data_IF_484633521852
#
_entry.id   IF_484633521852
#
_cell.length_a   1.000
_cell.length_b   1.000
_cell.length_c   1.000
_cell.angle_alpha   90.00
_cell.angle_beta   90.00
_cell.angle_gamma   90.00
#
_symmetry.space_group_name_H-M   'P 1'
#
loop_
_entity.id
_entity.type
_entity.pdbx_description
1 polymer ?
#
# COMPACT_ATOMS: atom_id res chain seq x y z
N UNK A 1 -7.03 -33.94 -19.50
CA UNK A 1 -6.33 -32.88 -19.49
C UNK A 1 -4.65 -32.93 -19.70
N UNK A 2 -3.68 -32.21 -20.39
CA UNK A 2 -2.41 -32.60 -20.65
C UNK A 2 -1.76 -31.83 -19.67
N UNK A 3 -0.77 -32.81 -19.40
CA UNK A 3 0.34 -31.76 -18.69
C UNK A 3 1.18 -30.81 -19.04
N UNK A 4 1.53 -29.99 -18.97
CA UNK A 4 2.65 -28.90 -19.17
C UNK A 4 3.63 -28.50 -18.51
N UNK A 5 5.10 -28.78 -19.23
CA UNK A 5 6.34 -28.42 -18.74
C UNK A 5 6.31 -27.10 -17.98
N UNK A 6 6.22 -26.37 -17.18
CA UNK A 6 6.11 -25.19 -16.72
C UNK A 6 7.38 -23.87 -17.84
N UNK A 7 8.41 -24.52 -18.54
CA UNK A 7 9.07 -23.75 -19.79
C UNK A 7 8.25 -23.64 -20.51
N UNK A 8 6.96 -24.92 -20.99
CA UNK A 8 6.16 -23.92 -21.99
C UNK A 8 4.87 -23.67 -21.68
N UNK A 9 4.58 -23.65 -20.24
CA UNK A 9 3.24 -22.48 -20.44
C UNK A 9 3.00 -21.18 -20.98
N UNK A 10 2.04 -20.97 -21.60
CA UNK A 10 1.68 -19.71 -21.91
C UNK A 10 0.82 -18.57 -20.76
N UNK A 11 1.27 -17.48 -20.98
CA UNK A 11 0.55 -16.73 -19.71
C UNK A 11 -0.99 -16.67 -20.41
N UNK A 12 -1.83 -16.22 -19.58
CA UNK A 12 -3.07 -16.66 -19.33
C UNK A 12 -4.18 -18.22 -19.44
N UNK A 13 -3.09 -19.22 -19.62
CA UNK A 13 -3.61 -20.60 -19.40
C UNK A 13 -4.11 -20.53 -17.96
N UNK A 14 -5.12 -22.00 -18.16
CA UNK A 14 -5.43 -22.09 -16.80
C UNK A 14 -5.37 -23.14 -16.21
N UNK A 15 -4.95 -23.36 -15.03
CA UNK A 15 -4.29 -24.75 -14.43
C UNK A 15 -5.76 -25.48 -14.05
N UNK A 16 -5.45 -26.91 -14.47
CA UNK A 16 -6.30 -27.56 -14.45
C UNK A 16 -6.76 -28.72 -13.29
N UNK A 17 -6.09 -28.37 -12.30
CA UNK A 17 -5.63 -29.24 -11.05
C UNK A 17 -5.33 -28.46 -10.58
N UNK A 18 -5.05 -28.79 -9.08
CA UNK A 18 -4.65 -28.26 -7.82
C UNK A 18 -2.81 -28.19 -8.22
N UNK A 19 -2.01 -27.58 -8.24
CA UNK A 19 -0.48 -27.62 -7.76
C UNK A 19 -0.25 -27.70 -6.14
N UNK A 20 0.53 -28.52 -5.87
CA UNK A 20 1.16 -29.13 -4.79
C UNK A 20 2.55 -28.59 -4.31
N UNK A 21 3.55 -28.55 -3.36
CA UNK A 21 4.43 -28.37 -3.23
C UNK A 21 5.12 -29.90 -3.02
N UNK A 22 6.16 -29.82 -2.74
CA UNK A 22 6.89 -31.50 -2.57
C UNK A 22 6.58 -31.75 -1.23
N UNK A 23 6.23 -30.88 -0.01
CA UNK A 23 5.39 -31.10 1.25
C UNK A 23 4.24 -31.18 1.44
N UNK A 24 3.68 -31.64 -0.16
CA UNK A 24 2.19 -31.60 -0.26
C UNK A 24 1.04 -30.50 0.06
N UNK A 25 1.19 -29.26 0.20
CA UNK A 25 1.13 -28.38 0.58
C UNK A 25 0.50 -27.64 -0.58
N UNK A 26 -1.03 -27.10 -0.88
CA UNK A 26 -1.45 -26.68 -2.09
C UNK A 26 -1.05 -25.63 -2.41
N UNK A 27 -0.34 -24.81 -3.67
CA UNK A 27 0.52 -23.93 -4.19
C UNK A 27 -0.63 -22.82 -4.92
N UNK A 28 -0.77 -23.93 -5.81
CA UNK A 28 -2.68 -23.27 -6.26
C UNK A 28 -3.30 -23.55 -6.56
N UNK A 29 -4.41 -23.28 -6.65
CA UNK A 29 -6.13 -24.11 -6.83
C UNK A 29 -5.92 -24.15 -8.07
N UNK A 30 -6.99 -25.30 -8.95
CA UNK A 30 -7.37 -25.35 -9.85
C UNK A 30 -8.21 -24.12 -10.51
N UNK A 31 -8.18 -23.85 -11.62
CA UNK A 31 -8.66 -22.75 -12.28
C UNK A 31 -8.42 -21.40 -12.07
N UNK A 32 -6.63 -21.02 -11.63
CA UNK A 32 -5.93 -20.70 -11.39
C UNK A 32 -5.20 -20.09 -12.97
N UNK A 33 -5.62 -19.37 -12.94
CA UNK A 33 -5.13 -18.30 -14.46
C UNK A 33 -3.24 -17.86 -13.95
N UNK A 34 -2.52 -18.34 -15.08
CA UNK A 34 -1.39 -18.15 -14.90
C UNK A 34 -0.48 -17.03 -15.54
N UNK A 35 0.25 -15.96 -14.90
CA UNK A 35 0.88 -14.97 -14.65
C UNK A 35 1.83 -14.98 -14.71
N UNK A 36 3.08 -14.12 -15.47
CA UNK A 36 3.93 -13.83 -15.07
C UNK A 36 5.01 -14.16 -13.34
N UNK A 37 4.05 -13.69 -12.47
CA UNK A 37 4.10 -13.95 -11.15
C UNK A 37 3.58 -15.60 -10.81
N UNK A 38 2.45 -16.42 -11.34
CA UNK A 38 2.36 -17.60 -11.08
C UNK A 38 3.72 -18.33 -11.49
N UNK A 39 3.79 -17.92 -12.84
CA UNK A 39 5.19 -18.53 -13.60
C UNK A 39 6.56 -18.66 -12.37
N UNK A 40 7.11 -17.82 -12.02
CA UNK A 40 7.91 -17.14 -11.14
C UNK A 40 7.57 -18.06 -10.04
N UNK A 41 7.05 -18.38 -9.19
CA UNK A 41 6.14 -19.05 -8.40
C UNK A 41 7.18 -20.54 -8.41
N UNK A 42 5.78 -21.20 -9.89
CA UNK A 42 6.22 -22.78 -10.26
C UNK A 42 7.56 -22.87 -10.42
N UNK A 43 8.11 -21.72 -10.80
CA UNK A 43 9.96 -22.12 -11.07
C UNK A 43 10.58 -22.33 -10.08
N UNK A 44 10.38 -21.49 -8.90
CA UNK A 44 11.14 -20.93 -7.44
C UNK A 44 10.55 -22.42 -6.75
N UNK A 45 9.41 -23.16 -6.95
CA UNK A 45 8.97 -23.95 -6.43
C UNK A 45 9.84 -25.55 -7.14
N UNK A 46 10.38 -25.68 -8.04
CA UNK A 46 10.61 -26.42 -8.56
C UNK A 46 9.80 -27.76 -8.77
N UNK A 47 8.05 -26.61 -9.57
CA UNK A 47 7.47 -27.48 -9.89
C UNK A 47 7.51 -28.04 -11.50
N UNK A 48 8.02 -29.24 -11.76
CA UNK A 48 8.24 -29.22 -13.40
C UNK A 48 7.31 -29.49 -14.42
N UNK A 49 5.91 -29.67 -13.94
CA UNK A 49 4.54 -29.40 -14.86
C UNK A 49 3.83 -29.45 -13.98
N UNK A 50 2.48 -29.16 -14.84
CA UNK A 50 1.10 -28.74 -13.92
C UNK A 50 0.31 -29.30 -15.29
N UNK A 51 -1.34 -29.81 -14.82
CA UNK A 51 -2.21 -29.61 -15.63
C UNK A 51 -3.03 -27.98 -16.21
N UNK A 52 -2.91 -28.26 -17.26
CA UNK A 52 -3.65 -26.92 -18.13
C UNK A 52 -4.81 -27.60 -18.18
N UNK A 53 -6.07 -26.67 -18.14
CA UNK A 53 -7.20 -26.73 -18.87
C UNK A 53 -7.13 -26.95 -20.43
N UNK A 54 -7.42 -27.56 -21.76
CA UNK A 54 -7.18 -27.41 -22.63
C UNK A 54 -8.57 -27.22 -23.16
N UNK A 55 -8.54 -25.75 -23.60
CA UNK A 55 -9.98 -25.35 -24.82
C UNK A 55 -9.37 -26.38 -25.81
N UNK A 56 -10.95 -26.72 -25.86
CA UNK A 56 -11.45 -27.48 -26.98
C UNK A 56 -11.69 -27.08 -27.99
N UNK A 57 -10.91 -26.87 -29.05
CA UNK A 57 -10.61 -26.25 -30.57
C UNK A 57 -11.60 -27.09 -31.15
N UNK A 58 -12.53 -27.19 -31.11
CA UNK A 58 -13.79 -27.53 -32.39
C UNK A 58 -15.06 -27.45 -32.07
N UNK A 59 -15.63 -26.09 -32.43
CA UNK A 59 -17.07 -25.74 -32.67
C UNK A 59 -17.01 -24.70 -33.63
N UNK A 60 -17.36 -25.02 -34.81
CA UNK A 60 -16.92 -24.12 -35.80
C UNK A 60 -18.23 -23.93 -36.41
N UNK A 61 -19.00 -23.17 -36.64
CA UNK A 61 -20.72 -22.62 -36.95
C UNK A 61 -22.09 -22.78 -36.71
N UNK A 62 -22.21 -22.15 -35.78
CA UNK A 62 -23.67 -21.48 -35.87
C UNK A 62 -23.78 -20.05 -34.96
N UNK A 63 -24.38 -19.19 -35.91
CA UNK A 63 -24.60 -17.97 -35.59
C UNK A 63 -26.08 -17.98 -34.92
N UNK A 64 -25.99 -17.47 -33.66
CA UNK A 64 -27.11 -17.15 -32.97
C UNK A 64 -26.70 -16.47 -32.04
N UNK A 65 -27.35 -14.93 -32.06
CA UNK A 65 -26.93 -14.00 -31.19
C UNK A 65 -27.45 -14.07 -29.88
N UNK A 66 -26.31 -14.39 -28.94
CA UNK A 66 -26.98 -14.37 -27.55
C UNK A 66 -26.02 -13.70 -26.82
N UNK A 67 -26.16 -12.44 -25.77
CA UNK A 67 -25.12 -11.81 -25.49
C UNK A 67 -24.04 -12.47 -24.63
N UNK A 68 -22.89 -12.55 -25.01
CA UNK A 68 -21.78 -13.28 -24.34
C UNK A 68 -21.49 -12.41 -23.06
N UNK A 69 -22.41 -13.09 -21.72
CA UNK A 69 -21.62 -12.22 -20.55
C UNK A 69 -20.65 -12.98 -20.38
N UNK A 70 -19.57 -11.26 -20.37
CA UNK A 70 -18.10 -12.26 -20.01
C UNK A 70 -18.76 -12.37 -18.55
N UNK A 71 -17.81 -13.47 -17.72
CA UNK A 71 -17.84 -13.64 -16.57
C UNK A 71 -16.86 -12.36 -16.41
N UNK A 72 -17.56 -11.08 -15.46
CA UNK A 72 -16.19 -10.21 -14.82
C UNK A 72 -16.33 -11.04 -13.85
N UNK A 73 -15.15 -11.49 -13.68
CA UNK A 73 -14.62 -11.87 -11.94
C UNK A 73 -14.96 -10.66 -11.30
N UNK A 74 -16.44 -10.93 -10.08
CA UNK A 74 -16.69 -9.45 -9.51
C UNK A 74 -15.47 -8.62 -8.70
N UNK A 75 -15.15 -7.69 -9.47
CA UNK A 75 -14.26 -7.00 -9.23
C UNK A 75 -14.71 -6.81 -7.52
N UNK A 76 -13.92 -6.99 -6.43
CA UNK A 76 -14.27 -6.51 -4.99
C UNK A 76 -14.54 -5.05 -5.09
N UNK A 77 -15.74 -4.99 -4.22
CA UNK A 77 -16.18 -3.40 -4.10
C UNK A 77 -14.99 -2.07 -3.81
N UNK A 78 -14.27 -2.89 -2.90
CA UNK A 78 -13.54 -2.14 -2.48
C UNK A 78 -12.59 -1.20 -3.81
N UNK A 79 -12.28 -2.27 -5.01
CA UNK A 79 -11.14 -1.59 -6.44
C UNK A 79 -12.27 -0.39 -7.02
N UNK A 80 -13.59 -0.69 -6.91
CA UNK A 80 -14.65 0.53 -7.42
C UNK A 80 -14.65 2.18 -6.61
N UNK A 81 -14.96 1.44 -5.30
CA UNK A 81 -14.74 2.68 -4.21
C UNK A 81 -13.07 3.18 -4.45
N UNK A 82 -12.47 2.55 -4.62
CA UNK A 82 -10.87 3.05 -4.57
C UNK A 82 -10.92 3.89 -6.18
N UNK A 83 -11.37 3.62 -7.09
CA UNK A 83 -11.02 4.31 -7.90
C UNK A 83 -11.67 5.89 -8.42
N UNK A 84 -13.31 5.31 -7.78
CA UNK A 84 -14.42 6.53 -7.31
C UNK A 84 -13.33 7.75 -6.80
N UNK A 85 -13.09 7.16 -5.52
CA UNK A 85 -12.07 8.00 -4.44
C UNK A 85 -11.11 8.76 -5.35
N UNK A 86 -10.38 8.42 -6.40
CA UNK A 86 -9.27 8.81 -6.92
C UNK A 86 -9.60 10.10 -7.94
N UNK A 87 -10.62 9.59 -8.59
CA UNK A 87 -11.43 10.94 -9.74
C UNK A 87 -11.68 11.88 -8.52
N UNK A 88 -12.49 11.77 -7.34
CA UNK A 88 -13.03 12.00 -6.70
C UNK A 88 -11.78 13.46 -6.41
N UNK A 89 -10.85 12.93 -5.71
CA UNK A 89 -9.30 13.61 -5.71
C UNK A 89 -8.55 14.55 -6.13
N UNK A 90 -9.21 14.24 -7.55
CA UNK A 90 -8.60 15.04 -8.75
C UNK A 90 -9.27 16.35 -9.04
N UNK A 91 -10.53 16.19 -9.01
CA UNK A 91 -11.24 17.39 -8.76
C UNK A 91 -10.99 18.43 -7.46
N UNK A 92 -11.13 17.39 -5.99
CA UNK A 92 -10.72 18.37 -5.30
C UNK A 92 -9.54 19.42 -5.18
N UNK A 93 -8.56 18.45 -5.90
CA UNK A 93 -7.25 19.36 -5.58
C UNK A 93 -7.05 20.36 -7.02
N UNK A 94 -8.34 20.04 -8.20
CA UNK A 94 -8.71 21.60 -9.18
C UNK A 94 -8.72 22.26 -8.09
N UNK A 95 -10.30 22.21 -7.56
CA UNK A 95 -10.90 22.92 -6.73
C UNK A 95 -10.07 23.71 -5.51
N UNK A 96 -9.48 23.24 -4.86
CA UNK A 96 -8.17 23.70 -4.09
C UNK A 96 -6.93 24.38 -5.16
N UNK A 97 -6.53 24.41 -5.81
CA UNK A 97 -5.83 24.91 -7.01
C UNK A 97 -6.55 26.08 -7.34
N UNK A 98 -8.00 26.29 -7.62
CA UNK A 98 -9.33 27.38 -7.90
C UNK A 98 -9.25 28.07 -6.88
N UNK A 99 -9.06 28.11 -5.48
CA UNK A 99 -9.35 28.71 -4.36
C UNK A 99 -10.70 28.68 -4.02
N UNK A 100 -11.40 27.30 -4.54
CA UNK A 100 -13.05 26.79 -4.97
C UNK A 100 -13.04 26.22 -3.14
N UNK A 101 -14.64 26.02 -2.87
CA UNK A 101 -14.56 25.55 -1.33
C UNK A 101 -14.68 24.01 -1.61
N UNK A 102 -14.05 22.98 -1.13
CA UNK A 102 -14.28 21.68 -0.91
C UNK A 102 -15.30 21.08 -0.82
N UNK A 103 -15.71 19.91 -1.62
CA UNK A 103 -16.80 19.25 -1.20
C UNK A 103 -17.05 18.02 0.03
N UNK A 104 -16.80 18.86 1.14
CA UNK A 104 -16.44 18.22 2.40
C UNK A 104 -16.69 16.92 2.58
N UNK A 105 -18.58 17.23 2.65
CA UNK A 105 -19.51 16.31 2.35
C UNK A 105 -19.17 14.93 1.35
N UNK A 106 -19.16 15.29 0.16
CA UNK A 106 -18.87 14.05 -0.92
C UNK A 106 -17.84 13.48 -0.36
N UNK A 107 -16.49 14.04 0.22
CA UNK A 107 -15.15 13.82 0.60
C UNK A 107 -15.62 12.58 1.74
N UNK A 108 -16.20 12.85 2.39
CA UNK A 108 -16.94 12.19 3.61
C UNK A 108 -17.21 10.78 2.94
N UNK A 109 -18.77 11.09 2.70
CA UNK A 109 -19.04 10.10 1.92
C UNK A 109 -18.69 8.88 1.23
N UNK A 110 -17.63 9.32 0.25
CA UNK A 110 -16.77 8.58 -0.84
C UNK A 110 -15.28 7.82 0.51
N UNK A 111 -14.80 8.54 1.15
CA UNK A 111 -14.10 7.64 2.27
C UNK A 111 -14.65 6.49 3.36
N UNK A 112 -16.15 6.62 3.23
CA UNK A 112 -16.81 6.13 4.12
C UNK A 112 -17.48 4.54 3.54
N UNK A 113 -17.52 5.05 2.28
CA UNK A 113 -17.76 3.79 1.10
C UNK A 113 -16.72 2.88 0.86
N UNK A 114 -15.71 3.75 1.21
CA UNK A 114 -14.16 3.07 0.84
C UNK A 114 -14.12 2.11 2.33
N UNK A 115 -13.97 2.99 3.12
CA UNK A 115 -13.35 2.17 4.82
C UNK A 115 -14.24 0.86 4.99
N UNK A 116 -15.74 1.04 4.29
CA UNK A 116 -16.52 -0.28 5.06
C UNK A 116 -15.66 -1.70 4.29
N UNK A 117 -15.17 -1.55 3.26
CA UNK A 117 -14.49 -2.66 2.65
C UNK A 117 -12.82 -2.71 2.89
N UNK A 118 -12.62 -1.96 4.24
CA UNK A 118 -11.28 -2.16 4.72
C UNK A 118 -10.56 -3.39 4.81
N UNK A 119 -11.23 -4.04 5.11
CA UNK A 119 -10.28 -5.86 5.13
C UNK A 119 -9.72 -6.18 3.83
N UNK A 120 -10.28 -5.36 2.82
CA UNK A 120 -9.45 -5.83 1.79
C UNK A 120 -8.37 -5.10 1.46
N UNK A 121 -7.99 -3.89 2.30
CA UNK A 121 -6.91 -2.87 2.06
C UNK A 121 -5.95 -4.01 3.40
N UNK A 122 -4.92 -4.50 2.59
CA UNK A 122 -3.76 -4.83 3.33
C UNK A 122 -2.22 -4.14 2.90
N UNK A 123 -2.10 -3.64 4.72
CA UNK A 123 -0.84 -2.31 4.29
C UNK A 123 0.48 -2.73 3.68
N UNK A 124 0.77 -3.72 4.03
CA UNK A 124 2.19 -4.69 3.41
C UNK A 124 1.76 -4.84 1.84
N UNK A 125 0.53 -5.31 1.31
CA UNK A 125 0.80 -6.01 -0.06
C UNK A 125 -0.12 -5.58 -1.15
N UNK A 126 -0.95 -4.50 -0.48
CA UNK A 126 -2.06 -3.90 -1.51
C UNK A 126 -0.90 -2.95 -2.40
N UNK A 127 -1.14 -2.84 -4.02
CA UNK A 127 -0.90 -2.55 -4.48
C UNK A 127 -1.93 -1.44 -5.69
N UNK A 128 -2.28 -0.33 -5.89
CA UNK A 128 -3.04 0.32 -7.10
C UNK A 128 -3.02 -0.52 -8.02
N UNK A 129 -3.71 -0.93 -8.88
CA UNK A 129 -3.89 -1.45 -10.32
C UNK A 129 -3.72 -0.05 -11.05
N UNK A 130 -3.11 0.03 -12.17
CA UNK A 130 -2.74 1.00 -13.06
C UNK A 130 -1.84 2.17 -12.66
N UNK A 131 -0.96 1.79 -11.98
CA UNK A 131 0.50 3.16 -11.85
C UNK A 131 0.29 4.31 -12.25
N UNK A 132 -0.65 5.27 -12.81
CA UNK A 132 0.03 6.54 -13.54
C UNK A 132 1.12 7.54 -12.51
N UNK A 133 2.31 8.09 -12.75
CA UNK A 133 3.29 8.87 -12.36
C UNK A 133 2.25 10.00 -11.84
N UNK A 134 1.54 10.46 -12.69
CA UNK A 134 1.36 11.79 -12.79
C UNK A 134 -0.40 11.92 -12.21
N UNK A 135 -0.43 10.69 -11.41
CA UNK A 135 -1.54 10.19 -10.24
C UNK A 135 -1.51 9.92 -8.91
N UNK A 136 0.41 9.73 -9.35
CA UNK A 136 0.91 9.20 -7.67
C UNK A 136 0.40 10.46 -6.62
N UNK A 137 0.21 11.79 -6.45
CA UNK A 137 -0.29 12.58 -5.09
C UNK A 137 -1.87 11.38 -5.02
N UNK A 138 -2.47 11.18 -5.91
CA UNK A 138 -3.79 10.87 -5.35
C UNK A 138 -3.81 10.00 -5.06
N UNK A 139 -3.06 8.82 -5.75
CA UNK A 139 -2.84 7.52 -5.07
C UNK A 139 -2.50 7.23 -3.47
N UNK A 140 -1.13 8.21 -3.37
CA UNK A 140 -0.57 8.02 -2.04
C UNK A 140 -1.61 8.65 -1.06
N UNK A 141 -1.90 9.85 -0.99
CA UNK A 141 -3.42 10.14 -0.49
C UNK A 141 -4.63 9.68 0.14
N UNK A 142 -4.82 8.46 -0.66
CA UNK A 142 -5.70 7.25 -0.26
C UNK A 142 -5.00 6.49 0.14
N UNK A 143 -3.96 6.09 0.19
CA UNK A 143 -2.79 4.79 0.94
C UNK A 143 -2.64 5.53 1.90
N UNK A 144 -2.07 6.53 2.35
CA UNK A 144 -2.38 7.35 3.66
C UNK A 144 -3.66 7.42 4.56
N UNK A 145 -4.53 7.41 3.94
CA UNK A 145 -5.77 7.69 4.58
C UNK A 145 -5.76 6.37 5.04
N UNK A 146 -5.95 5.41 4.24
CA UNK A 146 -6.26 3.80 4.67
C UNK A 146 -4.95 3.77 5.76
N UNK A 147 -4.00 3.91 5.39
CA UNK A 147 -3.24 3.36 6.39
C UNK A 147 -3.13 4.26 8.20
N UNK A 148 -3.62 5.26 7.67
CA UNK A 148 -3.88 6.35 8.91
C UNK A 148 -5.22 5.76 9.89
N UNK A 149 -6.33 5.29 9.07
CA UNK A 149 -7.32 4.47 9.69
C UNK A 149 -7.09 3.31 10.36
N UNK A 150 -6.13 2.16 9.84
CA UNK A 150 -5.89 1.20 9.95
C UNK A 150 -4.60 1.24 11.44
N UNK A 151 -3.84 2.38 11.24
CA UNK A 151 -3.04 2.73 12.70
C UNK A 151 -3.94 3.32 13.74
N UNK A 152 -4.62 4.20 13.52
CA UNK A 152 -5.44 4.58 14.46
C UNK A 152 -6.50 3.62 15.21
N UNK A 153 -6.98 2.74 14.39
CA UNK A 153 -8.07 1.87 15.21
C UNK A 153 -7.29 1.05 15.58
N UNK A 154 -6.21 -0.04 15.63
CA UNK A 154 -5.10 -0.59 15.94
C UNK A 154 -4.36 0.00 17.26
N UNK A 155 -4.40 0.91 17.16
CA UNK A 155 -3.59 1.96 18.59
C UNK A 155 -4.85 2.15 19.55
N UNK A 156 -6.25 2.10 19.32
CA UNK A 156 -7.46 1.69 20.35
C UNK A 156 -7.60 3.32 20.08
N UNK A 157 -7.85 4.28 19.82
CA UNK A 157 -8.24 5.50 19.28
C UNK A 157 -9.84 5.58 19.30
N UNK A 158 -10.80 6.39 19.87
CA UNK A 158 -11.82 6.38 19.62
C UNK A 158 -12.47 6.63 18.76
N UNK A 159 -14.35 5.90 18.55
CA UNK A 159 -14.47 5.10 16.95
C UNK A 159 -14.74 6.80 16.46
N UNK A 160 -15.15 7.50 16.75
CA UNK A 160 -15.72 9.11 16.74
C UNK A 160 -14.54 9.58 15.69
N UNK A 161 -13.09 9.44 15.77
CA UNK A 161 -12.08 10.29 15.34
C UNK A 161 -11.72 9.19 14.54
N UNK A 162 -11.71 8.25 14.04
CA UNK A 162 -10.96 7.43 13.24
C UNK A 162 -11.36 8.00 12.13
N UNK A 163 -12.93 8.33 11.71
CA UNK A 163 -13.33 8.34 9.90
C UNK A 163 -12.68 10.19 9.35
N UNK A 164 -12.23 11.21 11.18
CA UNK A 164 -11.40 12.03 10.96
C UNK A 164 -10.00 12.33 10.79
N UNK A 165 -9.60 11.12 11.29
CA UNK A 165 -7.85 10.54 11.15
C UNK A 165 -8.23 10.24 9.71
N UNK A 166 -8.80 9.36 8.84
CA UNK A 166 -8.97 9.20 7.81
C UNK A 166 -8.53 10.44 6.42
N UNK A 167 -9.62 11.07 6.89
CA UNK A 167 -9.85 12.97 6.30
C UNK A 167 -8.59 12.96 6.28
N UNK A 168 -7.91 13.35 7.52
CA UNK A 168 -6.63 14.15 7.89
C UNK A 168 -5.58 13.11 6.93
N UNK A 169 -5.38 12.09 6.68
CA UNK A 169 -4.32 11.54 5.56
C UNK A 169 -4.76 11.85 4.48
N UNK A 170 -6.10 11.70 4.22
CA UNK A 170 -6.19 11.96 2.79
C UNK A 170 -6.35 13.83 2.40
N UNK A 171 -6.49 14.24 2.98
CA UNK A 171 -6.45 16.16 3.24
C UNK A 171 -4.89 16.33 3.34
N UNK A 172 -3.94 15.61 3.60
CA UNK A 172 -2.35 16.38 4.76
C UNK A 172 -1.35 17.04 3.35
N UNK A 173 -1.98 16.49 2.22
CA UNK A 173 -0.63 17.04 1.20
C UNK A 173 -1.82 17.92 0.31
N UNK A 174 -3.07 18.48 0.46
CA UNK A 174 -3.98 19.44 -0.38
C UNK A 174 -3.18 20.47 -0.44
N UNK A 175 -2.17 20.80 0.07
CA UNK A 175 -1.22 22.43 -0.51
C UNK A 175 -0.42 22.12 -1.28
N UNK A 176 -0.20 20.92 -1.63
CA UNK A 176 0.80 20.85 -2.79
C UNK A 176 -0.04 20.90 -4.45
N UNK A 177 -1.40 21.48 -4.32
CA UNK A 177 -2.12 21.93 -5.30
C UNK A 177 -1.74 23.29 -5.89
N UNK A 178 -1.15 24.10 -5.13
CA UNK A 178 -0.62 25.30 -5.39
C UNK A 178 0.86 25.10 -5.56
N UNK A 179 1.22 24.10 -5.64
CA UNK A 179 2.86 24.33 -5.47
C UNK A 179 2.96 24.01 -7.21
N UNK A 180 4.43 24.39 -7.75
CA UNK A 180 4.71 23.94 -9.20
C UNK A 180 4.65 22.90 -9.29
N UNK A 181 4.27 21.97 -10.79
CA UNK A 181 3.97 20.71 -10.84
C UNK A 181 5.49 19.88 -11.17
N UNK A 182 6.11 21.29 -11.98
CA UNK A 182 7.50 21.13 -12.27
C UNK A 182 8.24 20.86 -10.81
N UNK A 183 8.65 21.00 -9.96
CA UNK A 183 8.98 20.93 -9.01
C UNK A 183 8.93 19.60 -8.47
N UNK A 184 7.63 19.10 -8.56
CA UNK A 184 7.19 17.84 -7.87
C UNK A 184 7.62 16.82 -8.45
N UNK A 185 6.97 16.67 -9.93
CA UNK A 185 7.59 16.07 -10.79
C UNK A 185 9.27 16.28 -11.36
N UNK A 186 10.14 16.55 -10.47
CA UNK A 186 11.39 17.30 -10.88
C UNK A 186 12.47 15.59 -10.51
N UNK A 187 12.99 15.00 -11.56
CA UNK A 187 13.98 13.92 -11.61
C UNK A 187 15.13 14.02 -10.89
N UNK A 188 15.84 15.34 -11.06
CA UNK A 188 16.82 15.58 -10.33
C UNK A 188 16.89 16.44 -8.64
N UNK A 189 18.06 16.18 -8.03
CA UNK A 189 17.79 16.82 -6.73
C UNK A 189 17.48 18.28 -6.35
N UNK A 190 16.62 18.26 -5.64
CA UNK A 190 15.73 19.66 -5.54
C UNK A 190 16.97 20.40 -4.78
N UNK A 191 17.16 22.06 -5.00
CA UNK A 191 18.15 22.84 -4.49
C UNK A 191 17.16 23.57 -3.35
N UNK A 192 18.02 23.99 -2.20
CA UNK A 192 17.39 24.60 -1.32
C UNK A 192 16.37 25.30 -1.34
N UNK A 193 16.03 26.49 -2.18
CA UNK A 193 15.18 27.11 -2.50
C UNK A 193 13.77 26.59 -2.83
N UNK A 194 13.89 25.26 -3.89
CA UNK A 194 12.67 24.62 -4.47
C UNK A 194 12.70 23.68 -3.41
N UNK A 195 12.84 23.50 -2.62
CA UNK A 195 13.06 22.29 -1.46
C UNK A 195 12.23 23.30 -0.28
N UNK A 196 11.81 24.86 -0.22
CA UNK A 196 11.73 25.57 0.74
C UNK A 196 9.90 26.03 0.24
N UNK A 197 10.74 25.79 -1.31
CA UNK A 197 8.81 26.38 -1.95
C UNK A 197 8.05 24.93 -1.91
N UNK A 198 8.32 23.54 -1.91
CA UNK A 198 7.76 22.76 -1.54
C UNK A 198 7.16 22.52 0.19
N UNK A 199 7.72 22.55 0.80
CA UNK A 199 7.58 23.06 2.28
C UNK A 199 6.45 23.79 2.54
N UNK A 200 6.23 25.00 1.97
CA UNK A 200 5.46 25.79 1.90
C UNK A 200 3.95 25.38 1.89
N UNK A 201 3.91 23.77 1.19
CA UNK A 201 2.44 23.16 1.23
C UNK A 201 1.94 22.68 2.42
N UNK A 202 2.67 22.50 3.99
CA UNK A 202 1.83 22.54 4.72
C UNK A 202 1.50 23.53 5.53
N UNK A 203 1.42 24.82 5.25
CA UNK A 203 1.27 25.95 5.54
C UNK A 203 -0.18 26.47 4.66
N UNK A 204 0.21 26.19 3.71
CA UNK A 204 -1.24 26.38 2.38
C UNK A 204 -2.24 25.56 2.67
N UNK A 205 -1.99 23.95 2.91
CA UNK A 205 -3.22 23.10 3.47
C UNK A 205 -3.54 23.60 4.80
N UNK A 206 -2.91 24.24 5.66
CA UNK A 206 -3.39 24.81 6.90
C UNK A 206 -4.48 25.56 6.44
N UNK A 207 -4.05 26.31 5.26
CA UNK A 207 -4.62 28.24 4.78
C UNK A 207 -5.99 27.42 4.09
N UNK A 208 -6.06 26.45 3.42
CA UNK A 208 -7.29 25.76 2.20
C UNK A 208 -8.51 25.30 3.39
N UNK A 209 -7.44 24.82 4.27
CA UNK A 209 -8.86 24.04 5.44
C UNK A 209 -9.37 24.32 6.27
N UNK A 210 -8.69 25.37 6.93
CA UNK A 210 -9.09 26.56 8.41
C UNK A 210 -10.23 26.83 8.45
N UNK A 211 -10.70 26.93 7.62
CA UNK A 211 -12.15 27.61 7.65
C UNK A 211 -13.04 26.87 6.58
N UNK A 212 -13.02 24.91 6.78
CA UNK A 212 -14.06 24.52 6.28
C UNK A 212 -15.03 23.55 7.59
N UNK A 213 -15.69 24.22 7.04
CA UNK A 213 -16.96 22.98 7.96
C UNK A 213 -17.11 21.47 7.76
N UNK A 214 -17.07 20.42 8.49
CA UNK A 214 -17.20 19.27 8.37
C UNK A 214 -16.38 18.77 9.00
N UNK A 215 -15.24 18.90 9.06
CA UNK A 215 -13.89 18.87 9.64
C UNK A 215 -13.27 19.24 10.77
N UNK A 216 -12.58 18.69 11.59
CA UNK A 216 -12.16 19.04 12.89
C UNK A 216 -10.97 19.51 12.76
N UNK A 217 -10.60 19.90 14.44
CA UNK A 217 -9.21 20.72 14.17
C UNK A 217 -7.98 19.83 14.31
N UNK A 218 -8.18 18.87 14.31
CA UNK A 218 -7.23 17.61 14.23
C UNK A 218 -6.65 17.69 12.44
N UNK A 219 -7.92 17.51 11.96
CA UNK A 219 -7.59 17.28 10.09
C UNK A 219 -6.98 18.44 9.84
N UNK A 220 -7.66 20.00 10.18
CA UNK A 220 -6.55 20.81 10.07
C UNK A 220 -5.00 21.46 10.17
N UNK A 221 -4.88 20.64 11.44
CA UNK A 221 -3.46 20.66 12.06
C UNK A 221 -2.49 19.75 11.54
N UNK A 222 -3.19 18.38 11.25
CA UNK A 222 -2.50 17.67 10.22
C UNK A 222 -1.95 18.12 9.29
N UNK A 223 -2.52 18.77 8.03
CA UNK A 223 -1.97 19.41 7.28
C UNK A 223 -0.77 20.55 7.10
N UNK A 224 -1.17 21.05 8.35
CA UNK A 224 0.31 21.86 9.06
C UNK A 224 1.59 20.84 9.61
N UNK A 225 1.25 19.94 10.43
CA UNK A 225 1.86 19.27 10.94
C UNK A 225 2.59 17.67 11.29
N UNK A 226 1.92 17.33 9.83
CA UNK A 226 2.23 15.96 9.38
C UNK A 226 3.75 15.94 9.16
N UNK A 227 4.50 16.81 8.81
CA UNK A 227 6.30 16.89 8.56
C UNK A 227 7.06 17.41 10.05
N UNK A 228 6.11 17.75 11.22
CA UNK A 228 7.33 17.70 12.29
C UNK A 228 7.25 16.51 12.79
N UNK A 229 8.52 16.88 13.58
CA UNK A 229 9.48 15.74 14.22
C UNK A 229 9.06 16.07 15.81
N UNK A 230 9.18 14.30 16.51
CA UNK A 230 9.15 14.55 17.82
C UNK A 230 9.99 15.43 18.69
N UNK A 231 11.23 15.45 17.91
CA UNK A 231 12.63 16.26 18.62
C UNK A 231 11.99 17.64 18.49
N UNK A 232 11.47 17.96 17.60
CA UNK A 232 11.59 19.37 17.18
C UNK A 232 12.44 20.04 15.38
N UNK A 233 12.86 18.96 15.11
CA UNK A 233 13.90 18.73 14.08
C UNK A 233 12.90 19.50 12.41
N UNK A 234 11.13 18.99 12.76
CA UNK A 234 10.65 18.92 11.94
C UNK A 234 10.15 20.42 11.10
N UNK A 235 9.59 20.25 10.62
CA UNK A 235 8.58 21.72 9.93
C UNK A 235 7.15 21.80 9.52
N UNK A 236 6.39 23.07 9.24
CA UNK A 236 6.76 24.34 9.58
C UNK A 236 7.36 25.31 10.69
N UNK A 237 6.61 24.61 12.08
CA UNK A 237 7.15 25.34 13.18
C UNK A 237 8.60 24.92 13.96
N UNK A 238 8.61 23.72 13.50
CA UNK A 238 10.00 23.01 14.19
C UNK A 238 9.32 23.12 15.75
N UNK A 239 7.62 22.03 16.06
CA UNK A 239 7.19 21.97 17.16
C UNK A 239 7.67 20.64 17.88
N UNK A 240 7.77 20.43 18.85
CA UNK A 240 8.12 18.41 19.87
C UNK A 240 6.94 18.06 20.18
N UNK A 241 6.99 17.08 20.36
CA UNK A 241 6.38 16.11 20.79
C UNK A 241 4.80 16.51 21.16
N UNK A 242 4.94 17.25 22.41
CA UNK A 242 3.57 17.99 23.34
C UNK A 242 2.95 18.97 22.81
N UNK A 243 3.18 19.61 21.56
CA UNK A 243 2.48 20.15 20.60
C UNK A 243 2.40 19.35 19.13
N UNK A 244 2.55 18.38 19.03
CA UNK A 244 2.14 18.01 17.57
C UNK A 244 0.96 17.02 17.42
N UNK A 245 -0.23 17.63 17.28
CA UNK A 245 -1.36 16.92 17.39
C UNK A 245 -1.26 15.44 17.13
N UNK A 246 -2.06 14.57 17.62
CA UNK A 246 -2.06 12.79 17.38
C UNK A 246 -2.30 12.79 16.52
N UNK A 247 -3.47 13.26 15.81
CA UNK A 247 -3.62 12.83 13.89
C UNK A 247 -2.24 12.99 13.33
N UNK A 248 -1.55 14.29 13.24
CA UNK A 248 -0.21 14.60 12.72
C UNK A 248 0.31 13.60 13.10
N UNK A 249 1.08 12.72 14.24
CA UNK A 249 1.82 11.99 14.28
C UNK A 249 0.95 10.74 13.75
N UNK A 250 -0.21 10.48 13.51
CA UNK A 250 -0.58 9.22 13.11
C UNK A 250 -0.26 9.45 11.75
N UNK A 251 -0.54 9.95 11.15
CA UNK A 251 -0.30 10.38 9.49
C UNK A 251 0.68 10.62 9.36
N UNK A 252 1.96 11.47 9.76
CA UNK A 252 3.32 11.47 9.87
C UNK A 252 3.87 9.94 9.35
N UNK A 253 3.79 9.14 10.56
CA UNK A 253 3.92 7.51 10.11
C UNK A 253 3.40 7.08 8.90
N UNK A 254 2.43 7.25 8.72
CA UNK A 254 1.70 6.60 7.58
C UNK A 254 2.09 7.15 6.13
N UNK A 255 2.67 8.08 6.20
CA UNK A 255 3.25 9.37 5.21
C UNK A 255 4.52 8.69 4.40
N UNK A 256 5.30 8.43 5.80
CA UNK A 256 6.83 8.10 5.69
C UNK A 256 6.44 6.80 5.12
N UNK A 257 5.76 5.77 5.53
CA UNK A 257 5.37 4.60 4.91
C UNK A 257 5.21 4.35 3.56
N UNK A 258 4.85 4.89 2.65
CA UNK A 258 3.20 5.38 2.04
C UNK A 258 4.85 5.92 0.90
N UNK A 259 5.23 6.93 1.50
CA UNK A 259 6.61 7.81 0.38
C UNK A 259 7.35 7.04 0.15
N UNK A 260 8.06 5.78 0.56
CA UNK A 260 9.12 5.34 0.77
C UNK A 260 8.31 3.56 0.19
N UNK A 261 7.50 2.66 0.45
CA UNK A 261 6.85 1.49 -0.67
C UNK A 261 6.16 1.74 -1.71
N UNK A 262 6.04 3.64 -2.06
CA UNK A 262 5.23 3.41 -3.79
C UNK A 262 6.85 4.17 -4.43
N UNK A 263 6.66 3.58 -5.90
CA UNK A 263 6.93 3.80 -7.16
C UNK A 263 7.17 5.99 -7.08
N UNK A 264 8.21 6.40 -7.16
CA UNK A 264 8.09 7.79 -7.41
C UNK A 264 8.89 8.32 -8.27
N UNK A 265 8.86 9.44 -9.22
CA UNK A 265 9.48 9.53 -10.36
C UNK A 265 10.76 9.47 -10.83
N UNK A 266 11.28 9.51 -9.20
CA UNK A 266 12.93 9.85 -9.02
C UNK A 266 13.60 8.33 -7.90
N UNK A 267 12.71 7.43 -7.22
CA UNK A 267 12.73 6.68 -6.38
C UNK A 267 11.85 5.28 -6.43
N UNK A 268 12.37 4.37 -6.51
CA UNK A 268 11.66 3.04 -6.90
C UNK A 268 11.57 2.48 -5.51
N UNK A 269 10.48 1.76 -5.66
CA UNK A 269 9.44 1.63 -4.10
C UNK A 269 10.66 0.57 -3.40
N UNK A 270 10.74 0.46 -2.02
CA UNK A 270 11.56 0.00 -1.33
C UNK A 270 10.72 -1.33 -1.24
N UNK A 271 11.29 -2.48 -0.18
CA UNK A 271 10.22 -3.36 0.39
C UNK A 271 9.99 -2.69 1.64
N UNK A 272 8.76 -2.94 1.63
CA UNK A 272 7.16 -3.14 2.71
C UNK A 272 8.47 -2.73 4.09
N UNK A 273 8.78 -4.51 4.39
CA UNK A 273 9.69 -4.97 5.73
C UNK A 273 10.95 -4.32 5.77
N UNK A 274 11.72 -3.97 5.09
CA UNK A 274 12.67 -2.79 4.83
C UNK A 274 12.31 -1.36 5.36
N UNK A 275 10.94 -0.82 5.22
CA UNK A 275 10.66 0.37 5.56
C UNK A 275 10.04 0.34 6.83
N UNK A 276 9.83 -1.13 6.99
CA UNK A 276 9.39 -0.64 8.84
C UNK A 276 10.63 -0.55 9.66
N UNK A 277 11.59 -1.43 9.48
CA UNK A 277 12.76 -1.16 9.64
C UNK A 277 13.58 -0.09 9.92
N UNK A 278 13.46 0.85 8.60
CA UNK A 278 14.07 2.16 9.13
C UNK A 278 13.05 2.85 9.91
N UNK A 279 11.25 2.81 9.60
CA UNK A 279 10.79 3.71 10.70
C UNK A 279 10.77 3.50 11.87
N UNK A 280 11.67 1.79 12.45
CA UNK A 280 12.13 1.66 13.45
C UNK A 280 13.26 2.47 14.09
N UNK A 281 14.14 2.80 13.51
CA UNK A 281 15.44 3.26 13.43
C UNK A 281 14.59 5.31 13.53
N UNK A 282 14.28 5.36 13.16
CA UNK A 282 13.36 6.76 12.92
C UNK A 282 12.46 7.08 14.12
N UNK A 283 11.75 5.88 14.81
CA UNK A 283 11.47 5.96 15.93
C UNK A 283 12.01 6.73 17.31
N UNK A 284 13.16 6.54 17.10
CA UNK A 284 14.45 7.40 17.97
C UNK A 284 14.14 9.16 17.80
N UNK A 285 13.25 9.58 18.28
CA UNK A 285 13.44 10.85 18.58
C UNK A 285 12.52 11.63 17.43
N UNK A 286 12.20 10.69 16.11
CA UNK A 286 11.91 11.45 15.11
C UNK A 286 10.47 11.20 14.92
N UNK A 287 9.78 10.50 15.23
CA UNK A 287 7.98 9.99 15.20
C UNK A 287 7.68 9.41 16.19
N UNK A 288 6.45 9.19 16.90
CA UNK A 288 6.32 8.63 17.96
C UNK A 288 6.84 6.98 17.84
N UNK A 289 7.30 6.71 18.83
CA UNK A 289 7.85 5.10 18.94
C UNK A 289 6.48 4.42 19.85
N UNK A 290 5.26 4.44 20.14
CA UNK A 290 4.40 3.77 20.46
C UNK A 290 3.50 3.73 19.46
N UNK A 291 3.25 4.48 18.51
CA UNK A 291 2.42 4.40 17.49
C UNK A 291 2.95 3.66 16.60
N UNK A 292 4.45 3.65 15.99
CA UNK A 292 5.59 2.64 14.80
C UNK A 292 5.07 1.33 15.71
N UNK A 293 5.42 1.06 16.80
CA UNK A 293 5.61 0.03 17.22
C UNK A 293 4.14 -1.01 17.10
N UNK A 294 3.15 -0.46 17.46
CA UNK A 294 1.59 -1.03 16.96
C UNK A 294 1.55 -0.45 15.61
N UNK A 295 2.23 -0.29 15.15
CA UNK A 295 2.67 -0.06 13.44
C UNK A 295 3.28 -1.07 12.92
N UNK A 296 3.95 -1.42 13.24
CA UNK A 296 5.07 -2.82 12.78
C UNK A 296 4.41 -3.90 13.50
N UNK A 297 4.15 -4.19 14.48
CA UNK A 297 3.30 -5.23 15.22
C UNK A 297 2.05 -5.77 14.57
N UNK A 298 1.04 -4.83 14.22
CA UNK A 298 -0.42 -4.60 13.11
C UNK A 298 -0.54 -5.11 12.34
N UNK A 299 1.05 -4.67 11.32
CA UNK A 299 1.41 -5.25 9.79
C UNK A 299 2.06 -5.78 9.77
N UNK A 300 2.96 -6.84 10.00
CA UNK A 300 3.44 -7.88 10.43
C UNK A 300 2.46 -9.17 10.75
N UNK A 301 1.50 -9.08 10.89
CA UNK A 301 0.65 -10.42 11.65
C UNK A 301 0.74 -11.27 10.20
N UNK A 302 1.43 -11.69 10.02
CA UNK A 302 1.42 -12.53 8.66
C UNK A 302 1.40 -13.88 9.68
N UNK A 303 0.38 -14.38 9.09
CA UNK A 303 0.03 -16.16 9.14
C UNK A 303 1.21 -17.05 8.41
N UNK A 304 1.88 -17.79 9.52
CA UNK A 304 2.90 -19.13 9.08
C UNK A 304 2.12 -19.56 7.72
N UNK A 305 2.69 -19.91 6.70
CA UNK A 305 2.62 -20.05 5.26
C UNK A 305 2.26 -19.15 4.33
N UNK A 306 2.61 -18.23 4.68
CA UNK A 306 2.78 -17.25 3.86
C UNK A 306 3.93 -17.19 2.96
N UNK A 307 4.07 -17.41 1.40
CA UNK A 307 4.79 -17.39 0.32
C UNK A 307 5.53 -15.97 0.75
N UNK A 308 6.70 -15.61 0.46
CA UNK A 308 7.75 -14.55 0.79
C UNK A 308 8.65 -14.51 -0.65
N UNK A 309 9.36 -13.88 -1.40
CA UNK A 309 10.34 -13.14 -1.89
C UNK A 309 11.67 -12.64 -1.28
N UNK A 310 12.52 -13.47 -1.08
CA UNK A 310 13.64 -12.57 -0.56
C UNK A 310 14.54 -11.69 -1.56
N UNK A 311 15.61 -11.11 -0.74
CA UNK A 311 16.16 -9.97 -1.68
C UNK A 311 17.08 -10.23 -2.86
N UNK A 312 17.40 -11.86 -2.41
CA UNK A 312 18.16 -13.17 -3.46
C UNK A 312 17.25 -13.52 -4.45
N UNK A 313 16.05 -13.05 -4.30
CA UNK A 313 15.14 -13.75 -5.73
C UNK A 313 14.63 -15.52 -5.43
N UNK A 314 15.16 -15.67 -4.21
CA UNK A 314 14.58 -16.92 -3.23
C UNK A 314 13.43 -17.17 -2.85
N UNK A 315 12.59 -17.89 -2.98
CA UNK A 315 10.95 -17.74 -2.57
C UNK A 315 10.98 -18.88 -1.41
N UNK A 316 9.99 -18.76 -0.28
CA UNK A 316 9.75 -19.35 1.00
C UNK A 316 8.63 -19.09 1.42
N UNK A 317 8.77 -19.99 2.41
CA UNK A 317 7.48 -20.30 3.14
C UNK A 317 7.69 -19.32 4.42
N UNK A 318 6.97 -18.60 5.09
CA UNK A 318 7.27 -18.40 6.54
C UNK A 318 6.61 -19.45 7.60
N UNK A 319 7.46 -19.98 8.10
CA UNK A 319 7.46 -20.98 9.40
C UNK A 319 7.49 -20.06 10.85
N UNK A 320 7.69 -19.37 11.11
CA UNK A 320 8.18 -18.90 12.35
C UNK A 320 8.39 -17.54 12.38
N UNK A 321 7.50 -16.73 13.15
CA UNK A 321 8.02 -15.49 13.32
C UNK A 321 8.16 -14.88 14.63
N UNK A 322 8.81 -14.10 14.88
CA UNK A 322 9.50 -13.81 16.43
C UNK A 322 8.71 -12.05 16.88
N UNK A 323 7.75 -12.42 17.90
CA UNK A 323 7.15 -10.86 18.32
C UNK A 323 8.35 -9.80 18.16
N UNK A 324 9.76 -10.05 18.56
CA UNK A 324 10.72 -9.37 19.53
C UNK A 324 11.33 -8.64 17.80
N UNK A 325 11.41 -9.62 16.75
CA UNK A 325 11.86 -8.96 15.46
C UNK A 325 10.97 -9.44 14.18
N UNK A 326 9.86 -8.80 14.21
CA UNK A 326 8.46 -8.65 13.69
C UNK A 326 8.64 -8.91 12.00
N UNK A 327 10.06 -8.09 11.50
CA UNK A 327 10.41 -8.29 9.83
C UNK A 327 11.31 -9.13 10.13
N UNK A 328 11.63 -10.13 10.70
CA UNK A 328 12.62 -10.61 10.18
C UNK A 328 12.23 -12.32 10.91
N UNK A 329 11.07 -13.22 10.22
CA UNK A 329 10.98 -14.28 10.61
C UNK A 329 12.16 -15.14 9.40
N UNK A 330 11.62 -16.65 10.06
CA UNK A 330 12.41 -18.34 9.81
C UNK A 330 11.26 -18.45 8.55
N UNK A 331 12.26 -17.98 7.32
CA UNK A 331 11.69 -19.12 5.86
C UNK A 331 12.13 -20.27 5.66
N UNK A 332 11.64 -21.37 5.23
CA UNK A 332 11.68 -22.54 4.50
C UNK A 332 11.57 -22.26 3.58
N UNK A 333 12.78 -22.36 2.70
CA UNK A 333 13.11 -22.46 1.15
C UNK A 333 13.63 -24.28 0.58
N UNK A 334 12.47 -24.51 0.18
CA UNK A 334 12.71 -26.42 -0.11
C UNK A 334 13.56 -27.00 0.97
N UNK A 335 13.26 -27.06 2.25
CA UNK A 335 13.53 -27.78 3.54
C UNK A 335 14.61 -26.77 4.16
N UNK A 336 15.16 -25.97 3.61
CA UNK A 336 16.38 -25.74 4.59
C UNK A 336 15.80 -24.46 5.05
N UNK A 337 15.48 -24.58 6.56
CA UNK A 337 15.34 -22.96 7.55
C UNK A 337 16.18 -21.83 7.08
N UNK A 338 16.17 -20.62 7.08
CA UNK A 338 16.33 -19.70 6.34
C UNK A 338 16.35 -18.81 7.60
N UNK A 339 17.23 -18.19 8.74
CA UNK A 339 16.40 -17.35 9.71
C UNK A 339 17.32 -15.99 9.55
N UNK A 340 16.07 -15.27 9.10
CA UNK A 340 16.49 -13.79 8.93
C UNK A 340 17.13 -13.03 9.83
N UNK A 341 16.74 -13.29 11.06
CA UNK A 341 17.03 -12.44 12.29
C UNK A 341 19.16 -12.88 12.23
N UNK A 342 19.43 -14.13 11.73
CA UNK A 342 20.85 -14.07 11.63
C UNK A 342 21.42 -13.79 10.34
N UNK A 343 20.39 -14.10 9.26
CA UNK A 343 21.11 -13.08 7.95
C UNK A 343 20.92 -12.34 7.40
N UNK A 344 21.78 -11.18 8.04
CA UNK A 344 21.16 -9.83 8.44
C UNK A 344 21.07 -8.97 7.15
N UNK A 345 21.94 -10.26 5.87
CA UNK A 345 21.99 -9.07 4.44
C UNK A 345 20.69 -9.81 3.47
N UNK A 346 19.65 -10.45 4.38
CA UNK A 346 18.74 -11.31 3.29
C UNK A 346 17.60 -10.40 3.89
N UNK A 347 16.81 -10.07 3.29
CA UNK A 347 15.21 -9.46 3.69
C UNK A 347 14.47 -10.04 2.60
N UNK A 348 12.86 -9.85 3.35
CA UNK A 348 11.51 -9.92 2.50
C UNK A 348 11.37 -8.97 1.38
N UNK A 349 11.57 -9.45 0.58
CA UNK A 349 11.49 -8.36 -0.86
C UNK A 349 10.12 -8.14 -0.88
N UNK A 350 9.49 -9.19 -0.90
CA UNK A 350 7.88 -9.18 -1.40
C UNK A 350 7.03 -10.19 -0.78
N UNK A 351 5.78 -10.33 -0.42
CA UNK A 351 4.73 -11.08 -0.04
C UNK A 351 4.33 -11.39 -0.66
N UNK A 352 4.47 -12.46 -1.80
CA UNK A 352 3.48 -13.63 -2.75
C UNK A 352 2.29 -14.13 -2.52
N UNK A 353 1.92 -14.13 -1.64
CA UNK A 353 0.64 -14.72 -1.20
C UNK A 353 0.74 -15.81 0.28
N UNK A 354 -0.83 -16.44 0.80
CA UNK A 354 -0.94 -17.17 1.06
C UNK A 354 -1.38 -18.41 0.61
N UNK A 355 -0.63 -19.77 1.77
CA UNK A 355 -1.04 -20.74 1.03
C UNK A 355 -2.25 -21.00 1.43
#
# INVERSE_FOLDING_TARGET
MPTVAVSQIKYGERLGDNVTTKMGNILFHKGRVIQERELEILRAFLIPSVYIESMNSNEVEQESEEPKVKEVEAVHPFYAEYQNMVKLLKRVFLLANGGQPLPILEIRTGLEALIRHIDAYKVLTFTPKNRNLHEYIYHKSILVSLTSYSLARWAGLPQKDLLQIAMAGLLHDIGTSKVDRTLIEKKSPLTAAEMDEIRHHTLIGYQILKNMSGINEGVKLTALQHHEREDGSGYPLGVKSDKIHMYAKIVAIADIYNAMTNERYYKSALSPYVVLEQLLNESFGKVDPTLVQVFMNKSTQISNGTLVKLSDNRVGEIVFSDRSHPTRPWVNINGTIVNLTVERNLFIQDVIGHI
#
